data_IF_286003147618
#
_entry.id   IF_286003147618
#
_cell.length_a   1.000
_cell.length_b   1.000
_cell.length_c   1.000
_cell.angle_alpha   90.00
_cell.angle_beta   90.00
_cell.angle_gamma   90.00
#
_symmetry.space_group_name_H-M   'P 1'
#
loop_
_entity.id
_entity.type
_entity.pdbx_description
1 polymer ?
#
# COMPACT_ATOMS: atom_id res chain seq x y z
N UNK A 1 32.95 -8.44 24.00
CA UNK A 1 31.56 -9.07 23.81
C UNK A 1 31.69 -9.61 22.58
N UNK A 2 30.70 -10.96 22.36
CA UNK A 2 30.22 -11.36 21.74
C UNK A 2 30.04 -10.85 20.00
N UNK A 3 30.23 -11.07 19.11
CA UNK A 3 29.29 -10.30 17.88
C UNK A 3 28.02 -10.94 17.81
N UNK A 4 27.05 -9.79 17.38
CA UNK A 4 25.43 -10.30 17.81
C UNK A 4 25.40 -11.27 16.32
N UNK A 5 24.77 -12.32 16.80
CA UNK A 5 24.27 -13.26 16.05
C UNK A 5 22.85 -13.25 15.30
N UNK A 6 22.64 -13.61 14.09
CA UNK A 6 21.22 -13.73 13.52
C UNK A 6 20.00 -14.70 14.70
N UNK A 7 19.07 -13.74 14.68
CA UNK A 7 18.27 -14.69 15.22
C UNK A 7 17.19 -15.76 14.20
N UNK A 8 16.46 -16.64 14.53
CA UNK A 8 15.93 -17.16 13.55
C UNK A 8 14.74 -16.67 12.71
N UNK A 9 14.67 -15.42 12.83
CA UNK A 9 13.14 -14.48 12.60
C UNK A 9 13.64 -13.67 11.61
N UNK A 10 15.14 -13.37 11.35
CA UNK A 10 16.43 -12.53 10.63
C UNK A 10 15.87 -13.39 9.39
N UNK A 11 15.27 -14.44 8.91
CA UNK A 11 15.35 -15.16 7.53
C UNK A 11 13.51 -14.45 7.00
N UNK A 12 12.95 -14.18 7.62
CA UNK A 12 11.94 -13.54 7.39
C UNK A 12 12.26 -11.99 6.40
N UNK A 13 11.60 -11.49 5.62
CA UNK A 13 11.67 -10.36 5.04
C UNK A 13 10.99 -8.99 5.32
N UNK A 14 11.17 -8.46 6.98
CA UNK A 14 10.41 -7.56 7.56
C UNK A 14 11.72 -6.81 8.50
N UNK A 15 12.36 -5.91 7.73
CA UNK A 15 13.26 -4.88 8.54
C UNK A 15 13.19 -3.44 7.53
N UNK A 16 13.11 -2.42 8.55
CA UNK A 16 13.49 -0.88 8.23
C UNK A 16 14.91 -0.61 7.93
N UNK A 17 15.33 -0.78 8.48
CA UNK A 17 16.70 -1.14 8.30
C UNK A 17 17.84 -2.26 8.50
N UNK A 18 18.90 -2.34 7.79
CA UNK A 18 19.89 -3.16 7.92
C UNK A 18 20.59 -3.58 8.69
N UNK A 19 19.88 -4.36 9.97
CA UNK A 19 20.22 -4.61 11.44
C UNK A 19 19.12 -5.37 11.89
N UNK A 20 19.70 -6.69 12.88
CA UNK A 20 18.61 -7.67 13.65
C UNK A 20 17.69 -6.90 14.28
N UNK A 21 16.19 -7.60 14.08
CA UNK A 21 15.24 -7.08 14.78
C UNK A 21 14.97 -6.72 16.19
N UNK A 22 16.13 -6.71 17.04
CA UNK A 22 16.49 -6.26 18.27
C UNK A 22 16.59 -4.69 18.25
N UNK A 23 16.88 -3.96 17.27
CA UNK A 23 16.61 -2.84 16.89
C UNK A 23 16.48 -1.82 16.01
N UNK A 24 15.18 -1.14 16.46
CA UNK A 24 14.50 -0.24 16.00
C UNK A 24 14.99 0.98 15.37
N UNK A 25 15.00 1.56 13.73
CA UNK A 25 15.91 3.09 13.69
C UNK A 25 14.80 3.68 13.91
N UNK A 26 14.93 4.87 14.23
CA UNK A 26 14.18 6.11 14.41
C UNK A 26 13.30 5.81 16.02
N UNK A 27 12.91 6.84 16.53
CA UNK A 27 11.79 7.33 17.59
C UNK A 27 10.72 7.77 17.02
N UNK A 28 10.60 7.95 15.94
CA UNK A 28 9.09 7.98 15.27
C UNK A 28 8.37 6.88 15.50
N UNK A 29 6.82 7.08 16.23
CA UNK A 29 5.98 6.01 15.92
C UNK A 29 5.44 5.85 14.83
N UNK A 30 5.78 6.52 13.76
CA UNK A 30 5.23 6.47 12.60
C UNK A 30 5.44 5.38 11.33
N UNK A 31 4.93 4.47 12.09
CA UNK A 31 5.39 2.95 11.47
C UNK A 31 5.34 3.13 10.15
N UNK A 32 6.93 2.27 9.80
CA UNK A 32 7.23 1.93 8.40
C UNK A 32 6.86 0.45 7.98
N UNK A 33 6.33 0.04 7.46
CA UNK A 33 5.26 -1.33 7.22
C UNK A 33 5.71 -2.04 5.83
N UNK A 34 5.95 -3.29 5.75
CA UNK A 34 6.62 -3.17 4.60
C UNK A 34 5.42 -4.58 3.86
N UNK A 35 4.64 -4.52 2.74
CA UNK A 35 3.90 -5.46 2.44
C UNK A 35 4.44 -6.09 1.20
N UNK A 36 4.47 -7.69 1.01
CA UNK A 36 5.07 -8.27 -0.03
C UNK A 36 3.68 -8.71 -1.11
N UNK A 37 4.01 -8.45 -2.00
CA UNK A 37 3.39 -8.94 -3.69
C UNK A 37 3.32 -10.64 -4.06
N UNK A 38 2.28 -11.04 -3.32
CA UNK A 38 2.37 -12.24 -4.23
C UNK A 38 1.64 -12.81 -5.25
N UNK A 39 2.08 -12.22 -6.56
CA UNK A 39 1.76 -12.23 -7.58
C UNK A 39 1.73 -13.73 -7.64
N UNK A 40 0.28 -14.26 -7.47
CA UNK A 40 -0.08 -15.66 -7.86
C UNK A 40 -0.25 -15.33 -9.77
N UNK A 41 0.04 -16.48 -10.75
CA UNK A 41 0.39 -16.70 -11.63
C UNK A 41 -1.48 -16.70 -12.39
N UNK A 42 -2.18 -15.89 -12.39
CA UNK A 42 -3.31 -16.01 -12.90
C UNK A 42 -3.37 -14.40 -13.88
N UNK A 43 -3.71 -14.97 -15.11
CA UNK A 43 -3.17 -14.10 -16.43
C UNK A 43 -4.22 -13.26 -16.81
N UNK A 44 -5.46 -12.55 -15.91
CA UNK A 44 -6.61 -11.67 -16.17
C UNK A 44 -6.68 -10.56 -15.09
N UNK A 45 -6.03 -10.39 -14.07
CA UNK A 45 -6.14 -9.63 -13.48
C UNK A 45 -5.98 -9.70 -12.07
N UNK A 46 -5.63 -8.19 -11.43
CA UNK A 46 -5.07 -8.01 -9.91
C UNK A 46 -5.52 -7.11 -8.89
N UNK A 47 -6.15 -7.05 -8.06
CA UNK A 47 -6.43 -5.89 -7.58
C UNK A 47 -6.07 -5.89 -6.04
N UNK A 48 -5.09 -4.98 -5.43
CA UNK A 48 -4.88 -4.70 -4.10
C UNK A 48 -5.23 -3.61 -3.38
N UNK A 49 -5.18 -3.72 -2.23
CA UNK A 49 -5.68 -2.52 -1.09
C UNK A 49 -4.62 -2.67 -0.05
N UNK A 50 -3.42 -1.72 0.27
CA UNK A 50 -3.03 -1.24 1.57
C UNK A 50 -3.41 -0.09 2.43
N UNK A 51 -3.49 0.04 3.50
CA UNK A 51 -4.38 0.71 3.48
C UNK A 51 -4.21 1.36 5.20
N UNK A 52 -2.98 2.00 5.64
CA UNK A 52 -2.30 1.75 7.21
C UNK A 52 -3.50 3.18 7.12
N UNK A 53 -3.51 3.16 8.18
CA UNK A 53 -4.49 4.57 8.89
C UNK A 53 -3.88 4.79 10.21
N UNK A 54 -3.65 5.77 10.35
CA UNK A 54 -3.06 6.40 12.03
C UNK A 54 -3.88 8.03 12.30
N UNK A 55 -5.51 7.11 13.34
CA UNK A 55 -5.71 8.22 13.86
C UNK A 55 -5.46 8.39 15.61
N UNK A 56 -5.43 9.44 16.17
CA UNK A 56 -5.08 10.04 17.28
C UNK A 56 -4.68 8.65 18.30
N UNK A 57 -6.07 7.76 18.29
CA UNK A 57 -6.14 6.94 19.63
C UNK A 57 -6.14 5.39 18.69
N UNK A 58 -5.90 5.57 17.79
CA UNK A 58 -5.52 3.85 17.28
C UNK A 58 -4.85 3.97 15.78
N UNK A 59 -4.38 2.70 15.56
CA UNK A 59 -4.17 2.69 14.45
C UNK A 59 -4.78 1.38 13.26
N UNK A 60 -5.19 1.65 12.33
CA UNK A 60 -5.94 0.49 11.21
C UNK A 60 -5.05 0.23 10.24
N UNK A 61 -5.07 -1.18 10.17
CA UNK A 61 -4.62 -1.44 8.90
C UNK A 61 -5.48 -2.13 7.88
N UNK A 62 -5.53 -1.96 6.83
CA UNK A 62 -6.64 -2.76 5.91
C UNK A 62 -5.84 -3.37 4.93
N UNK A 63 -5.58 -4.72 4.51
CA UNK A 63 -5.10 -5.37 3.27
C UNK A 63 -5.54 -6.56 2.51
N UNK A 64 -5.86 -5.87 1.31
CA UNK A 64 -6.98 -6.84 0.61
C UNK A 64 -6.09 -7.29 -0.85
N UNK A 65 -5.93 -8.52 -1.44
CA UNK A 65 -5.80 -8.76 -2.39
C UNK A 65 -6.86 -9.84 -3.25
N UNK A 66 -7.51 -9.25 -4.20
CA UNK A 66 -7.84 -10.36 -5.63
C UNK A 66 -7.53 -10.41 -6.53
N UNK A 67 -7.92 -11.89 -7.20
CA UNK A 67 -7.31 -11.66 -8.53
C UNK A 67 -8.94 -11.41 -9.46
N UNK A 68 -8.65 -11.52 -10.71
CA UNK A 68 -9.63 -10.83 -11.83
C UNK A 68 -11.31 -10.98 -11.49
N UNK A 69 -11.55 -12.30 -10.79
CA UNK A 69 -13.15 -12.58 -10.48
C UNK A 69 -13.37 -11.91 -9.05
N UNK A 70 -12.58 -11.58 -8.63
CA UNK A 70 -13.03 -11.36 -7.03
C UNK A 70 -12.30 -12.26 -5.73
N UNK A 71 -11.08 -13.39 -5.89
CA UNK A 71 -10.75 -14.55 -5.01
C UNK A 71 -10.09 -13.44 -4.30
N UNK A 72 -10.63 -13.64 -3.27
CA UNK A 72 -10.06 -13.06 -1.76
C UNK A 72 -8.82 -13.76 -1.81
N UNK A 73 -7.24 -13.61 -1.91
CA UNK A 73 -5.95 -14.55 -1.62
C UNK A 73 -5.43 -13.96 -0.11
N UNK A 74 -5.84 -12.58 -0.22
CA UNK A 74 -4.85 -11.95 1.03
C UNK A 74 -6.14 -11.14 1.65
N UNK A 75 -6.37 -11.33 3.28
CA UNK A 75 -7.84 -10.34 3.67
C UNK A 75 -6.61 -10.32 5.22
N UNK A 76 -6.73 -8.82 5.71
CA UNK A 76 -6.35 -8.91 6.83
C UNK A 76 -7.04 -7.27 7.11
N UNK A 77 -7.88 -7.39 8.46
CA UNK A 77 -7.86 -5.56 8.98
C UNK A 77 -8.00 -5.42 10.24
N UNK A 78 -6.38 -5.28 11.05
CA UNK A 78 -6.38 -5.19 12.23
C UNK A 78 -6.54 -4.04 12.76
N UNK A 79 -7.14 -3.48 13.86
CA UNK A 79 -7.09 -2.50 14.76
C UNK A 79 -6.04 -2.53 16.06
N UNK A 80 -5.07 -1.88 15.75
CA UNK A 80 -4.09 -1.53 17.41
C UNK A 80 -4.26 -0.27 18.14
N UNK A 81 -4.29 -0.76 19.04
CA UNK A 81 -4.37 0.45 20.30
C UNK A 81 -2.93 0.81 20.92
N UNK A 82 -2.60 1.60 21.69
CA UNK A 82 -1.52 2.15 22.68
C UNK A 82 -1.81 1.10 24.16
N UNK A 83 -2.99 1.18 24.44
CA UNK A 83 -3.54 0.23 25.31
C UNK A 83 -4.77 -0.45 25.39
N UNK A 84 -4.66 -1.58 25.38
CA UNK A 84 -5.62 -2.58 24.85
C UNK A 84 -5.28 -3.87 23.78
N UNK A 85 -6.36 -5.04 24.10
CA UNK A 85 -5.93 -6.00 23.15
C UNK A 85 -5.78 -5.48 21.56
N UNK A 86 -5.53 -5.87 20.71
CA UNK A 86 -5.30 -5.87 19.14
C UNK A 86 -6.90 -6.36 18.83
N UNK A 87 -7.50 -5.61 17.61
CA UNK A 87 -8.63 -6.42 17.23
C UNK A 87 -8.58 -6.72 15.67
N UNK A 88 -9.72 -7.33 15.34
CA UNK A 88 -9.62 -8.11 14.13
C UNK A 88 -11.17 -7.04 13.96
N UNK A 89 -10.80 -6.62 12.58
CA UNK A 89 -12.30 -5.76 11.93
C UNK A 89 -12.92 -6.50 10.68
N UNK A 90 -13.11 -7.98 10.78
CA UNK A 90 -13.51 -8.41 10.07
C UNK A 90 -13.12 -8.68 8.70
N UNK A 91 -14.08 -8.89 7.43
CA UNK A 91 -13.33 -8.85 6.25
C UNK A 91 -13.75 -7.73 5.49
N UNK A 92 -12.71 -6.76 5.09
CA UNK A 92 -12.68 -5.47 5.14
C UNK A 92 -13.61 -5.41 3.04
N UNK A 93 -14.64 -4.33 2.83
CA UNK A 93 -14.98 -4.35 1.49
C UNK A 93 -15.17 -2.84 1.09
N UNK A 94 -14.47 -2.61 0.26
CA UNK A 94 -14.13 -0.88 -0.36
C UNK A 94 -15.01 -0.79 -1.01
N UNK A 95 -16.03 0.40 -1.21
CA UNK A 95 -16.73 0.90 -2.45
C UNK A 95 -15.82 2.64 -2.71
N UNK A 96 -15.36 2.02 -4.22
CA UNK A 96 -14.07 3.12 -4.46
C UNK A 96 -14.86 4.34 -5.77
N UNK A 97 -14.81 5.39 -5.12
CA UNK A 97 -15.06 6.50 -6.45
C UNK A 97 -13.47 6.87 -6.98
N UNK A 98 -14.31 6.59 -8.36
CA UNK A 98 -13.21 6.81 -9.15
C UNK A 98 -13.21 8.32 -9.74
N UNK A 99 -11.70 8.97 -10.49
CA UNK A 99 -11.81 10.18 -11.32
C UNK A 99 -12.38 9.25 -12.42
N UNK A 100 -13.66 9.80 -12.99
CA UNK A 100 -14.09 9.19 -14.26
C UNK A 100 -12.76 9.18 -15.41
N UNK A 101 -13.38 8.27 -16.16
CA UNK A 101 -12.11 7.73 -17.38
C UNK A 101 -11.13 7.30 -16.80
N UNK A 102 -10.71 7.06 -15.25
CA UNK A 102 -9.62 6.50 -14.74
C UNK A 102 -9.57 5.46 -13.56
N UNK A 103 -8.62 4.96 -13.21
CA UNK A 103 -8.39 3.99 -12.00
C UNK A 103 -7.67 5.25 -10.86
N UNK A 104 -8.02 6.65 -10.84
CA UNK A 104 -7.46 6.82 -10.40
C UNK A 104 -8.66 6.94 -9.25
N UNK A 105 -8.21 6.85 -7.96
CA UNK A 105 -9.42 6.97 -6.63
C UNK A 105 -9.45 8.49 -6.34
N UNK A 106 -10.78 9.33 -5.60
CA UNK A 106 -10.71 10.30 -5.76
C UNK A 106 -11.46 10.42 -3.49
N UNK A 107 -12.19 9.46 -3.51
CA UNK A 107 -12.60 8.85 -2.05
C UNK A 107 -13.12 7.48 -2.11
N UNK A 108 -12.78 6.77 -1.10
CA UNK A 108 -13.58 5.54 -0.93
C UNK A 108 -13.91 5.40 0.58
N UNK A 109 -14.89 4.42 0.54
CA UNK A 109 -15.45 3.52 2.00
C UNK A 109 -15.14 2.29 2.22
N UNK A 110 -14.72 2.19 2.86
CA UNK A 110 -13.96 0.83 3.41
C UNK A 110 -15.19 0.66 5.08
N UNK A 111 -15.85 -0.70 4.32
CA UNK A 111 -16.80 -1.53 5.42
C UNK A 111 -16.36 -2.58 6.42
N UNK A 112 -16.14 -1.96 7.28
CA UNK A 112 -15.69 -3.48 8.50
C UNK A 112 -16.77 -3.66 9.87
N UNK A 113 -16.38 -4.75 10.25
CA UNK A 113 -17.38 -5.11 11.15
C UNK A 113 -17.65 -4.14 12.18
N UNK A 114 -17.06 -2.99 12.54
CA UNK A 114 -16.89 -2.06 13.56
C UNK A 114 -17.16 -0.65 12.51
N UNK A 115 -17.91 -0.74 11.20
CA UNK A 115 -18.59 0.71 11.40
C UNK A 115 -17.43 1.17 9.72
N UNK A 116 -17.61 2.45 9.00
CA UNK A 116 -17.52 2.67 8.13
C UNK A 116 -16.22 3.66 8.02
N UNK A 117 -15.52 3.31 7.44
CA UNK A 117 -14.20 4.45 7.30
C UNK A 117 -14.19 5.13 5.96
N UNK A 118 -14.41 6.32 5.91
CA UNK A 118 -14.67 7.09 4.68
C UNK A 118 -12.85 7.93 4.32
N UNK A 119 -12.88 7.73 3.26
CA UNK A 119 -11.76 7.79 2.57
C UNK A 119 -11.29 9.21 1.53
N UNK A 120 -11.05 10.45 1.95
CA UNK A 120 -10.62 11.28 0.68
C UNK A 120 -9.29 11.45 0.63
N UNK A 121 -8.97 11.09 -0.90
CA UNK A 121 -7.69 10.99 -2.00
C UNK A 121 -7.26 12.86 -1.54
N UNK A 122 -5.89 13.22 -1.08
CA UNK A 122 -5.36 14.36 -1.11
C UNK A 122 -4.06 14.41 -2.05
N UNK A 123 -3.56 14.02 -2.49
CA UNK A 123 -1.97 13.57 -2.85
C UNK A 123 -1.79 12.05 -3.69
N UNK A 124 -1.21 11.72 -4.54
CA UNK A 124 -0.93 10.69 -5.30
C UNK A 124 0.29 10.78 -5.84
N UNK A 125 1.09 9.57 -5.28
CA UNK A 125 2.26 9.32 -5.44
C UNK A 125 2.48 7.85 -6.34
N UNK A 126 2.60 8.05 -7.58
CA UNK A 126 3.04 6.62 -8.37
C UNK A 126 4.31 5.86 -7.91
N UNK A 127 4.48 4.85 -7.67
CA UNK A 127 5.46 4.24 -6.98
C UNK A 127 6.66 3.45 -8.63
N UNK A 128 5.41 3.51 -9.57
CA UNK A 128 6.51 3.07 -10.89
C UNK A 128 7.41 4.33 -11.46
N UNK A 129 7.29 5.80 -10.59
CA UNK A 129 8.06 6.63 -10.99
C UNK A 129 8.34 7.02 -9.91
N UNK A 130 9.94 6.72 -10.29
CA UNK A 130 11.17 7.78 -8.96
C UNK A 130 10.62 6.34 -7.61
N UNK A 131 10.72 5.75 -7.27
CA UNK A 131 10.12 4.54 -5.75
C UNK A 131 11.18 3.01 -6.69
N UNK A 132 11.03 2.85 -7.49
CA UNK A 132 11.59 2.07 -8.43
C UNK A 132 10.32 0.30 -8.45
N UNK A 133 9.33 0.71 -8.51
CA UNK A 133 8.54 -0.29 -8.05
C UNK A 133 7.79 -0.89 -9.88
N UNK A 134 7.70 -2.16 -10.15
CA UNK A 134 7.42 -1.99 -11.31
C UNK A 134 5.99 -1.55 -12.06
N UNK A 135 6.29 -1.26 -13.15
CA UNK A 135 7.06 -1.37 -14.21
C UNK A 135 8.56 -0.53 -14.67
N UNK A 136 8.92 0.71 -13.50
CA UNK A 136 10.03 1.17 -13.31
C UNK A 136 10.96 0.76 -14.55
N UNK A 137 11.65 1.52 -15.22
CA UNK A 137 12.47 0.96 -16.02
C UNK A 137 13.93 1.19 -15.76
N UNK A 138 14.59 2.49 -14.47
CA UNK A 138 15.35 3.27 -14.53
C UNK A 138 16.21 3.09 -13.26
N UNK A 139 15.34 2.49 -12.25
CA UNK A 139 16.10 2.02 -11.18
C UNK A 139 14.50 0.75 -10.40
N UNK A 140 15.70 -0.22 -9.56
CA UNK A 140 14.54 -0.99 -9.37
C UNK A 140 14.47 -0.94 -7.65
N UNK A 141 13.65 -0.84 -6.79
CA UNK A 141 13.63 -1.00 -5.54
C UNK A 141 13.92 -1.86 -4.87
N UNK A 142 15.00 -1.39 -3.95
CA UNK A 142 15.94 -2.53 -3.04
C UNK A 142 16.80 -3.40 -3.94
N UNK A 143 17.66 -2.67 -5.15
CA UNK A 143 18.77 -3.15 -6.16
C UNK A 143 19.64 -2.46 -5.10
N UNK A 144 20.92 -3.34 -5.05
CA UNK A 144 22.37 -3.05 -4.23
C UNK A 144 22.77 -2.44 -5.49
N UNK A 145 23.24 -0.90 -5.04
CA UNK A 145 23.87 -0.47 -6.33
C UNK A 145 25.89 -0.44 -6.45
N UNK A 146 26.25 -0.79 -4.72
CA UNK A 146 27.61 -0.76 -4.59
C UNK A 146 27.46 0.15 -3.20
N UNK A 147 28.89 0.14 -2.56
CA UNK A 147 29.56 1.13 -1.23
C UNK A 147 29.26 2.85 -2.05
N UNK A 148 28.60 3.14 -1.05
CA UNK A 148 29.18 4.58 -1.13
C UNK A 148 28.11 5.20 -2.35
N UNK A 149 27.43 4.44 -3.12
CA UNK A 149 26.24 4.99 -4.43
C UNK A 149 25.20 6.06 -3.73
N UNK A 150 25.19 7.08 -4.96
CA UNK A 150 23.95 8.16 -4.55
C UNK A 150 23.46 8.72 -5.83
N UNK A 151 22.31 8.52 -6.15
CA UNK A 151 21.47 9.07 -7.28
C UNK A 151 21.03 10.16 -6.69
N UNK A 152 20.33 11.11 -7.19
CA UNK A 152 18.82 12.05 -7.47
C UNK A 152 18.73 12.33 -8.70
N UNK A 153 17.33 11.84 -8.80
CA UNK A 153 16.49 11.96 -9.43
C UNK A 153 15.47 13.27 -9.31
N UNK A 154 14.66 13.97 -10.47
CA UNK A 154 13.63 14.60 -10.22
C UNK A 154 12.47 14.09 -11.47
N UNK A 155 11.28 14.29 -11.39
CA UNK A 155 10.47 13.98 -12.36
C UNK A 155 9.24 14.98 -12.43
N UNK A 156 8.76 15.25 -13.51
CA UNK A 156 7.53 16.49 -13.65
C UNK A 156 6.62 15.64 -14.09
N UNK A 157 5.63 15.68 -12.98
CA UNK A 157 4.71 14.63 -12.74
C UNK A 157 3.07 15.09 -13.09
N UNK A 158 3.51 16.32 -13.91
CA UNK A 158 2.50 17.35 -15.33
C UNK A 158 2.71 16.67 -16.32
N UNK A 159 4.38 16.24 -16.82
CA UNK A 159 4.40 15.51 -18.13
C UNK A 159 3.80 13.83 -17.96
N UNK A 160 2.74 13.82 -19.11
CA UNK A 160 1.89 12.46 -19.61
C UNK A 160 3.21 11.62 -20.05
N UNK A 161 4.18 11.63 -20.30
CA UNK A 161 5.36 10.90 -20.78
C UNK A 161 5.83 9.84 -19.69
N UNK A 162 5.93 11.01 -18.42
CA UNK A 162 6.40 10.62 -16.82
C UNK A 162 5.33 9.42 -16.21
N UNK A 163 4.48 10.18 -16.59
CA UNK A 163 3.11 9.38 -15.77
C UNK A 163 2.36 8.53 -16.25
N UNK A 164 2.51 7.87 -17.70
CA UNK A 164 1.84 6.98 -18.19
C UNK A 164 2.06 5.36 -17.42
N UNK A 165 3.53 5.28 -16.87
CA UNK A 165 3.71 3.78 -16.65
C UNK A 165 3.05 3.79 -14.62
N UNK A 166 2.55 4.74 -14.56
CA UNK A 166 1.50 5.19 -13.31
C UNK A 166 0.26 3.98 -13.19
N UNK A 167 -0.47 4.18 -14.52
CA UNK A 167 -1.54 3.25 -15.58
C UNK A 167 -1.48 1.65 -14.77
N UNK A 168 0.37 1.61 -14.91
CA UNK A 168 0.61 0.14 -14.73
C UNK A 168 0.94 -0.65 -13.29
N UNK A 169 1.48 0.59 -12.45
CA UNK A 169 2.15 0.48 -11.17
C UNK A 169 1.27 0.63 -10.32
N UNK A 170 1.43 0.24 -8.98
CA UNK A 170 1.00 0.89 -7.61
C UNK A 170 1.22 2.14 -7.09
N UNK A 171 -0.02 3.03 -6.79
CA UNK A 171 -0.19 4.11 -6.39
C UNK A 171 -0.61 4.47 -5.12
N UNK A 172 0.50 5.21 -4.19
CA UNK A 172 -0.04 5.30 -3.24
C UNK A 172 -0.53 7.02 -3.17
N UNK A 173 -2.01 6.91 -2.71
CA UNK A 173 -2.44 7.84 -2.34
C UNK A 173 -2.53 8.45 -0.79
N UNK A 174 -1.45 9.26 -0.77
CA UNK A 174 -2.51 9.93 0.78
C UNK A 174 -3.31 10.67 0.93
N UNK A 175 -4.21 10.07 1.97
CA UNK A 175 -5.99 10.36 2.40
C UNK A 175 -5.86 10.32 3.43
N UNK A 176 -6.74 11.46 3.82
CA UNK A 176 -8.06 11.96 5.21
C UNK A 176 -9.13 10.59 5.13
N UNK A 177 -8.73 10.47 6.86
CA UNK A 177 -9.80 9.08 6.71
C UNK A 177 -10.74 9.44 7.99
N UNK A 178 -11.96 9.23 7.75
CA UNK A 178 -13.09 9.53 9.05
C UNK A 178 -13.46 8.66 9.52
N UNK A 179 -13.33 8.16 10.65
CA UNK A 179 -14.54 7.03 11.68
C UNK A 179 -14.40 7.45 13.02
N UNK A 180 -15.93 7.06 12.85
CA UNK A 180 -16.35 7.07 14.58
C UNK A 180 -15.49 8.96 15.45
N UNK A 181 -16.70 9.30 14.58
CA UNK A 181 -16.22 11.11 14.61
C UNK A 181 -14.31 11.70 15.00
N UNK A 182 -13.92 10.68 14.46
CA UNK A 182 -12.16 10.85 14.84
C UNK A 182 -11.88 10.82 13.22
N UNK A 183 -10.94 12.08 12.67
CA UNK A 183 -9.95 11.75 11.88
C UNK A 183 -8.77 11.27 11.78
N UNK A 184 -8.27 10.57 11.07
CA UNK A 184 -7.14 10.00 10.69
C UNK A 184 -6.36 10.26 9.52
N UNK A 185 -5.09 9.96 9.24
CA UNK A 185 -4.46 10.30 7.90
C UNK A 185 -3.73 8.73 7.89
N UNK A 186 -3.59 9.19 6.55
CA UNK A 186 -2.75 7.52 6.10
C UNK A 186 -2.40 7.45 4.59
N UNK A 187 -2.32 6.24 3.90
CA UNK A 187 -2.15 6.03 2.82
C UNK A 187 -2.96 4.96 2.60
N UNK A 188 -3.95 5.42 0.76
CA UNK A 188 -4.74 4.40 0.31
C UNK A 188 -3.85 4.01 -0.71
N UNK A 189 -3.15 2.75 -0.78
CA UNK A 189 -2.59 2.27 -1.52
C UNK A 189 -3.23 1.44 -2.60
N UNK A 190 -3.33 1.54 -3.96
CA UNK A 190 -4.33 0.91 -4.64
C UNK A 190 -3.27 0.12 -5.91
N UNK A 191 -3.25 -1.30 -6.23
CA UNK A 191 -2.37 -2.14 -7.19
C UNK A 191 -3.87 -2.33 -7.98
N UNK A 192 -4.77 -1.98 -9.47
CA UNK A 192 -5.24 -2.69 -10.24
C UNK A 192 -5.34 -2.18 -11.39
N UNK A 193 -5.12 -3.97 -11.98
CA UNK A 193 -4.28 -4.09 -13.12
C UNK A 193 -5.02 -4.96 -14.12
N UNK A 194 -5.52 -4.70 -15.11
CA UNK A 194 -6.65 -5.61 -16.09
C UNK A 194 -7.55 -5.79 -15.71
N UNK A 195 -8.40 -6.82 -16.15
CA UNK A 195 -9.98 -7.14 -15.42
C UNK A 195 -10.01 -7.09 -14.12
N UNK A 196 -11.40 -6.86 -13.17
CA UNK A 196 -11.62 -6.69 -11.89
C UNK A 196 -12.85 -6.91 -12.01
N UNK A 197 -13.81 -8.13 -12.09
CA UNK A 197 -15.68 -8.08 -12.04
C UNK A 197 -15.91 -7.18 -10.81
N UNK A 198 -15.27 -7.29 -9.49
CA UNK A 198 -16.28 -6.73 -8.89
C UNK A 198 -15.99 -4.93 -8.99
N UNK A 199 -14.63 -4.13 -9.35
CA UNK A 199 -15.15 -3.22 -9.54
C UNK A 199 -15.20 -2.40 -10.81
N UNK A 200 -16.13 -3.18 -11.66
CA UNK A 200 -15.94 -3.66 -12.86
C UNK A 200 -15.26 -3.10 -14.06
N UNK A 201 -13.89 -3.85 -13.59
CA UNK A 201 -12.85 -2.97 -14.68
C UNK A 201 -12.37 -4.39 -15.61
N UNK A 202 -13.06 -4.16 -17.15
CA UNK A 202 -12.98 -5.42 -18.10
C UNK A 202 -11.67 -5.46 -19.01
N UNK A 203 -10.73 -4.99 -18.70
CA UNK A 203 -9.15 -4.82 -19.34
C UNK A 203 -8.24 -3.76 -18.43
N UNK A 204 -7.29 -3.63 -19.41
CA UNK A 204 -5.94 -3.09 -18.38
C UNK A 204 -6.28 -1.60 -18.83
N UNK A 205 -7.20 -1.33 -19.80
CA UNK A 205 -7.63 0.36 -19.95
C UNK A 205 -8.72 0.62 -18.90
N UNK A 206 -8.80 1.99 -18.76
CA UNK A 206 -9.74 2.96 -17.59
C UNK A 206 -11.14 2.38 -18.33
N UNK A 207 -12.37 2.30 -17.56
CA UNK A 207 -13.41 2.60 -17.58
C UNK A 207 -13.98 3.68 -18.46
#
# INVERSE_FOLDING_TARGET
>A
MPAPRPVPLDEYPVHQIARSMRHVATGDRNAHDRSIFHFFDRPRGFHRLWIPIRFDDRFVMVIAQEDADGYRSLDEAPQITEHGPDRRLGRASVDITYREGTRVPVSAVVHLDGGNIEAEVMVSSPLAVGAGYSPARDWRHGEWKGRGWLDRRAYDLTDPAVTAPAAYGVTDHAARFAWDGRVGYGIFELGSFGRHTPSGFTGQEAM
#
